data_IF_246203369602
#
_entry.id   IF_246203369602
#
_cell.length_a   1.000
_cell.length_b   1.000
_cell.length_c   1.000
_cell.angle_alpha   90.00
_cell.angle_beta   90.00
_cell.angle_gamma   90.00
#
_symmetry.space_group_name_H-M   'P 1'
#
loop_
_entity.id
_entity.type
_entity.pdbx_description
1 polymer ?
#
# COMPACT_ATOMS: atom_id res chain seq x y z
N UNK A 1 -8.23 -2.46 6.01
CA UNK A 1 -9.59 -2.07 6.79
C UNK A 1 -10.19 -1.54 5.41
N UNK A 2 -11.02 -1.92 4.95
CA UNK A 2 -11.20 -1.66 3.54
C UNK A 2 -12.15 -0.21 3.69
N UNK A 3 -11.62 0.81 3.13
CA UNK A 3 -12.50 2.44 3.36
C UNK A 3 -13.69 2.22 2.86
N UNK A 4 -14.68 2.66 3.85
CA UNK A 4 -15.94 2.99 3.43
C UNK A 4 -16.25 4.25 2.72
N UNK A 5 -16.20 4.14 1.33
CA UNK A 5 -16.74 5.17 0.70
C UNK A 5 -18.05 6.08 0.20
N UNK A 6 -18.52 5.64 0.73
CA UNK A 6 -20.13 6.29 1.06
C UNK A 6 -20.19 7.65 2.10
N UNK A 7 -18.77 7.70 2.93
CA UNK A 7 -18.42 8.56 3.92
C UNK A 7 -17.54 9.99 3.32
N UNK A 8 -17.50 9.20 2.11
CA UNK A 8 -15.93 10.55 1.38
C UNK A 8 -16.61 11.34 1.15
N UNK A 9 -15.94 12.38 1.52
CA UNK A 9 -16.78 13.74 0.58
C UNK A 9 -15.97 13.56 -0.87
N UNK A 10 -16.28 13.78 -2.03
CA UNK A 10 -15.69 13.80 -3.33
C UNK A 10 -14.78 14.67 -3.37
N UNK A 11 -13.69 14.96 -3.89
CA UNK A 11 -12.36 15.63 -4.35
C UNK A 11 -12.74 17.45 -4.62
N UNK A 12 -12.41 18.41 -4.45
CA UNK A 12 -12.54 19.24 -4.48
C UNK A 12 -11.02 20.01 -5.48
N UNK A 13 -10.33 19.38 -5.23
CA UNK A 13 -9.14 19.69 -5.47
C UNK A 13 -8.69 19.17 -6.86
N UNK A 14 -7.42 19.75 -7.37
CA UNK A 14 -7.15 19.38 -8.75
C UNK A 14 -5.69 18.05 -8.26
N UNK A 15 -5.53 17.39 -8.64
CA UNK A 15 -4.85 16.52 -8.71
C UNK A 15 -3.12 16.97 -8.95
N UNK A 16 -2.11 16.79 -8.49
CA UNK A 16 -0.79 17.55 -9.04
C UNK A 16 -0.48 16.31 -9.85
N UNK A 17 0.10 16.76 -11.42
CA UNK A 17 0.41 15.65 -13.03
C UNK A 17 1.44 14.74 -12.01
N UNK A 18 2.45 14.99 -11.04
CA UNK A 18 3.19 13.96 -10.18
C UNK A 18 2.49 13.09 -9.70
N UNK A 19 1.41 13.38 -8.61
CA UNK A 19 0.79 12.27 -8.43
C UNK A 19 -0.14 11.33 -8.86
N UNK A 20 -1.13 12.49 -9.82
CA UNK A 20 -1.90 11.92 -11.05
C UNK A 20 -1.08 10.75 -11.82
N UNK A 21 0.05 10.58 -12.13
CA UNK A 21 0.68 9.85 -13.16
C UNK A 21 1.45 8.33 -12.39
N UNK A 22 1.77 8.34 -10.68
CA UNK A 22 2.33 7.70 -9.91
C UNK A 22 0.44 6.70 -9.48
N UNK A 23 -0.55 7.42 -8.94
CA UNK A 23 -2.15 6.75 -8.85
C UNK A 23 -2.31 5.78 -9.82
N UNK A 24 -2.63 6.35 -11.10
CA UNK A 24 -2.79 5.72 -12.44
C UNK A 24 -1.74 4.45 -12.62
N UNK A 25 -0.53 4.66 -12.40
CA UNK A 25 0.56 3.40 -12.98
C UNK A 25 0.20 2.44 -11.29
N UNK A 26 0.04 2.64 -10.01
CA UNK A 26 0.12 1.73 -8.81
C UNK A 26 -0.97 0.72 -9.53
N UNK A 27 -2.39 1.53 -9.79
CA UNK A 27 -3.67 1.04 -10.15
C UNK A 27 -3.66 0.12 -11.08
N UNK A 28 -2.54 0.10 -12.08
CA UNK A 28 -2.67 -0.92 -13.58
C UNK A 28 -2.09 -1.54 -13.21
N UNK A 29 -0.80 -2.05 -12.08
CA UNK A 29 0.18 -2.88 -12.16
C UNK A 29 -0.86 -3.93 -11.01
N UNK A 30 -0.60 -4.77 -11.22
CA UNK A 30 -0.42 -6.23 -10.94
C UNK A 30 0.21 -6.28 -9.29
N UNK A 31 0.24 -7.19 -8.72
CA UNK A 31 0.99 -7.57 -7.44
C UNK A 31 1.88 -7.52 -6.88
N UNK A 32 2.47 -8.13 -8.33
CA UNK A 32 4.15 -8.51 -8.35
C UNK A 32 4.52 -7.11 -9.05
N UNK A 33 4.14 -6.70 -10.08
CA UNK A 33 4.56 -5.38 -10.34
C UNK A 33 4.53 -4.50 -9.79
N UNK A 34 3.16 -3.94 -8.82
CA UNK A 34 3.29 -2.98 -8.02
C UNK A 34 4.22 -3.06 -6.41
N UNK A 35 4.60 -4.02 -6.33
CA UNK A 35 5.82 -4.49 -5.40
C UNK A 35 7.23 -4.17 -6.00
N UNK A 36 7.75 -4.18 -7.16
CA UNK A 36 7.90 -3.08 -7.82
C UNK A 36 8.21 -2.23 -7.96
N UNK A 37 7.18 -1.31 -8.65
CA UNK A 37 7.13 0.34 -8.47
C UNK A 37 7.44 0.48 -7.12
N UNK A 38 6.64 -0.02 -5.99
CA UNK A 38 6.65 0.26 -4.56
C UNK A 38 8.21 0.44 -4.30
N UNK A 39 9.10 -1.16 -4.57
CA UNK A 39 10.41 -0.53 -4.07
C UNK A 39 11.55 0.40 -4.76
N UNK A 40 10.83 1.09 -5.85
CA UNK A 40 11.40 2.46 -6.55
C UNK A 40 10.87 3.68 -6.14
N UNK A 41 9.86 3.83 -5.41
CA UNK A 41 9.43 4.96 -4.59
C UNK A 41 10.38 5.50 -3.74
N UNK A 42 10.99 6.25 -4.24
CA UNK A 42 12.31 7.15 -3.41
C UNK A 42 11.49 8.31 -2.11
N UNK A 43 10.64 8.91 -2.84
CA UNK A 43 9.43 9.88 -2.00
C UNK A 43 8.22 10.08 -2.68
N UNK A 44 7.36 9.63 -0.99
CA UNK A 44 5.78 9.49 -1.46
C UNK A 44 5.21 10.57 -1.51
N UNK A 45 4.67 11.07 -2.58
CA UNK A 45 4.02 12.43 -2.75
C UNK A 45 2.46 12.84 -2.59
N UNK A 46 2.28 11.31 -1.77
CA UNK A 46 0.50 11.68 -1.20
C UNK A 46 0.33 12.73 0.01
N UNK A 47 1.54 13.18 0.39
CA UNK A 47 1.26 14.64 1.11
C UNK A 47 0.46 15.70 0.00
N UNK A 48 0.48 15.57 -1.07
CA UNK A 48 0.63 16.88 -2.24
C UNK A 48 -0.82 16.63 -2.51
N UNK A 49 -1.56 15.79 -2.21
CA UNK A 49 -3.03 15.78 -2.82
C UNK A 49 -3.93 14.98 -1.95
N UNK A 50 -5.70 14.99 -1.98
CA UNK A 50 -6.12 14.41 -1.23
C UNK A 50 -5.86 13.03 -0.88
N UNK A 51 -6.37 12.37 0.06
CA UNK A 51 -6.20 10.67 0.23
C UNK A 51 -7.37 10.01 -0.42
N UNK A 52 -8.76 10.78 -0.80
CA UNK A 52 -9.47 10.57 -1.61
C UNK A 52 -8.95 9.84 -3.34
N UNK A 53 -7.86 10.48 -3.37
CA UNK A 53 -7.43 9.90 -4.65
C UNK A 53 -6.15 8.93 -4.56
N UNK A 54 -5.76 8.75 -3.53
CA UNK A 54 -5.07 7.37 -2.76
C UNK A 54 -5.95 5.69 -2.87
N UNK A 55 -6.95 6.08 -2.67
CA UNK A 55 -7.66 4.57 -2.34
C UNK A 55 -8.24 3.80 -2.98
N UNK A 56 -7.80 3.74 -4.00
CA UNK A 56 -7.82 2.26 -5.00
C UNK A 56 -6.21 1.91 -4.31
N UNK A 57 -5.31 2.33 -4.71
CA UNK A 57 -4.11 1.93 -4.02
C UNK A 57 -3.69 1.53 -2.70
N UNK A 58 -4.54 2.53 -1.68
CA UNK A 58 -4.30 1.99 -0.39
C UNK A 58 -5.14 0.48 0.18
N UNK A 59 -6.31 0.50 -0.68
CA UNK A 59 -7.30 -1.30 -1.04
C UNK A 59 -6.55 -1.92 -1.63
N UNK A 60 -5.38 -1.55 -1.98
CA UNK A 60 -4.23 -3.03 -2.84
C UNK A 60 -3.18 -3.05 -1.77
N UNK A 61 -3.11 -1.98 -0.85
CA UNK A 61 -1.93 -2.54 0.02
C UNK A 61 -2.42 -3.17 1.08
N UNK A 62 -3.95 -2.68 1.75
CA UNK A 62 -4.39 -3.50 2.69
C UNK A 62 -4.90 -4.91 2.09
N UNK A 63 -4.54 -5.36 1.05
CA UNK A 63 -5.18 -6.99 0.47
C UNK A 63 -3.94 -7.19 0.98
N UNK A 64 -2.59 -6.99 0.13
CA UNK A 64 -1.32 -7.02 -0.07
C UNK A 64 -1.09 -7.45 1.92
N UNK A 65 -0.73 -6.67 2.43
CA UNK A 65 -0.95 -6.62 3.42
C UNK A 65 -1.58 -8.07 4.49
N UNK A 66 -2.92 -8.13 4.27
CA UNK A 66 -3.90 -9.05 4.48
C UNK A 66 -3.24 -10.30 4.58
N UNK A 67 -3.45 -10.42 2.86
CA UNK A 67 -3.17 -12.26 2.59
C UNK A 67 -1.10 -12.11 3.56
N UNK A 68 -0.84 -11.41 3.53
CA UNK A 68 0.75 -11.26 4.06
C UNK A 68 0.43 -12.16 6.01
N UNK A 69 -0.19 -11.31 6.04
CA UNK A 69 0.16 -11.38 7.94
C UNK A 69 -1.64 -12.50 7.90
N UNK A 70 -2.33 -12.87 7.38
CA UNK A 70 -3.70 -13.92 7.55
C UNK A 70 -3.44 -15.05 8.57
N UNK A 71 -3.94 -15.07 9.86
CA UNK A 71 -3.50 -16.05 10.80
C UNK A 71 -3.97 -17.05 10.61
N UNK A 72 -3.24 -18.41 10.18
CA UNK A 72 -3.84 -19.69 10.00
C UNK A 72 -3.90 -20.44 11.12
N UNK A 73 -3.68 -19.95 12.09
CA UNK A 73 -3.76 -20.89 13.75
C UNK A 73 -4.43 -19.57 14.56
N UNK A 74 -5.31 -20.17 15.07
CA UNK A 74 -6.23 -19.97 16.74
C UNK A 74 -5.23 -19.48 17.61
N UNK A 75 -4.57 -18.26 17.83
CA UNK A 75 -4.24 -17.95 19.65
C UNK A 75 -2.79 -17.88 18.90
N UNK A 76 -2.31 -17.38 17.54
CA UNK A 76 -0.93 -17.54 17.14
C UNK A 76 -0.54 -15.54 17.66
N UNK A 77 0.22 -15.92 18.48
CA UNK A 77 1.01 -14.52 19.23
C UNK A 77 2.15 -14.09 17.77
N UNK A 78 2.77 -14.42 17.14
CA UNK A 78 3.88 -13.88 16.18
C UNK A 78 2.46 -13.88 14.65
N UNK A 79 3.11 -13.27 13.56
CA UNK A 79 2.47 -12.34 12.79
C UNK A 79 3.33 -13.79 11.54
N UNK A 80 1.99 -14.65 10.89
CA UNK A 80 2.58 -15.92 9.98
C UNK A 80 3.98 -14.94 8.78
N UNK A 81 3.78 -14.14 8.61
CA UNK A 81 5.14 -13.62 8.19
C UNK A 81 7.04 -13.26 8.41
N UNK A 82 6.08 -13.80 10.12
CA UNK A 82 7.76 -13.57 10.91
C UNK A 82 8.41 -15.36 10.86
N UNK A 83 6.90 -15.94 10.43
CA UNK A 83 8.37 -17.38 10.48
C UNK A 83 8.71 -17.66 9.91
N UNK A 84 9.49 -18.83 10.25
CA UNK A 84 10.66 -19.34 9.40
C UNK A 84 10.18 -20.03 8.07
N UNK A 85 11.12 -19.77 6.93
CA UNK A 85 10.10 -20.28 5.59
C UNK A 85 9.48 -19.09 4.79
N UNK A 86 8.83 -17.81 5.65
CA UNK A 86 8.02 -16.84 5.56
C UNK A 86 8.72 -15.78 4.94
N UNK A 87 9.93 -16.11 4.41
CA UNK A 87 10.56 -14.94 4.19
C UNK A 87 9.95 -13.65 2.61
N UNK A 88 9.24 -14.31 2.03
CA UNK A 88 8.74 -13.67 0.83
C UNK A 88 7.33 -12.92 1.60
N UNK A 89 6.86 -13.75 2.23
CA UNK A 89 5.53 -12.48 2.82
C UNK A 89 6.20 -11.24 3.39
N UNK A 90 7.42 -11.77 4.60
CA UNK A 90 8.23 -10.31 5.22
C UNK A 90 8.73 -9.34 4.45
N UNK A 91 9.07 -9.85 3.12
CA UNK A 91 9.69 -9.00 2.28
C UNK A 91 8.65 -8.09 1.77
N UNK A 92 7.29 -8.53 1.08
CA UNK A 92 6.57 -8.01 0.71
C UNK A 92 5.97 -6.94 1.76
N UNK A 93 5.57 -7.40 2.78
CA UNK A 93 4.97 -6.70 4.06
C UNK A 93 6.25 -5.36 4.60
N UNK A 94 7.36 -5.63 4.32
CA UNK A 94 8.61 -4.10 4.37
C UNK A 94 8.62 -3.66 3.38
N UNK A 95 8.17 -3.98 2.05
CA UNK A 95 8.30 -3.04 1.11
C UNK A 95 7.29 -2.27 0.76
N UNK A 96 5.90 -2.88 1.39
CA UNK A 96 4.83 -1.52 1.28
C UNK A 96 4.76 -1.01 2.79
N UNK A 97 5.40 -1.28 4.06
CA UNK A 97 5.60 -0.35 5.31
C UNK A 97 6.70 0.54 4.91
N UNK A 98 7.80 0.37 4.15
CA UNK A 98 8.70 1.06 4.10
C UNK A 98 8.68 2.27 2.53
N UNK A 99 7.59 1.89 1.57
CA UNK A 99 6.84 2.90 0.71
C UNK A 99 6.40 3.74 1.46
N UNK A 100 5.61 3.43 2.33
CA UNK A 100 4.50 4.73 3.25
C UNK A 100 4.96 5.22 4.04
N UNK A 101 6.48 4.95 4.52
CA UNK A 101 7.01 5.62 5.39
C UNK A 101 8.13 7.26 4.78
N UNK A 102 7.27 8.09 5.50
CA UNK A 102 8.62 9.37 5.11
C UNK A 102 9.77 9.29 4.96
N UNK A 103 10.66 9.64 3.71
CA UNK A 103 11.64 9.28 3.68
C UNK A 103 12.07 10.61 3.62
N UNK A 104 13.11 10.37 4.98
CA UNK A 104 14.16 12.12 5.38
C UNK A 104 14.48 12.25 4.18
N UNK A 105 14.98 13.55 3.93
CA UNK A 105 15.79 13.95 2.81
C UNK A 105 17.04 13.99 2.50
#
# INVERSE_FOLDING_TARGET
MKIDRTKLKKSSSEVPPDCKALIEKLKSCNHDELLEELSKIKTWNCGKCELYHWIDALDAFDYILEISCEKTRENQWCLPCDEPGREKARMVVLIVLNSLRPKDP
#
